data_IF_036868473700
#
_entry.id   IF_036868473700
#
_cell.length_a   1.000
_cell.length_b   1.000
_cell.length_c   1.000
_cell.angle_alpha   90.00
_cell.angle_beta   90.00
_cell.angle_gamma   90.00
#
_symmetry.space_group_name_H-M   'P 1'
#
loop_
_entity.id
_entity.type
_entity.pdbx_description
1 polymer ?
#
# COMPACT_ATOMS: atom_id res chain seq x y z
N UNK A 1 13.64 -21.12 53.96
CA UNK A 1 12.71 -19.67 53.27
C UNK A 1 12.50 -20.05 51.74
N UNK A 2 11.53 -20.48 51.44
CA UNK A 2 10.66 -20.60 50.54
C UNK A 2 10.15 -19.62 49.39
N UNK A 3 10.75 -19.04 48.39
CA UNK A 3 10.28 -17.63 48.17
C UNK A 3 8.90 -18.26 46.91
N UNK A 4 7.25 -17.55 47.79
CA UNK A 4 6.37 -17.91 46.77
C UNK A 4 6.40 -17.86 45.14
N UNK A 5 6.08 -18.59 44.50
CA UNK A 5 5.39 -18.45 43.09
C UNK A 5 4.57 -17.24 42.96
N UNK A 6 4.62 -16.00 42.28
CA UNK A 6 3.92 -15.08 41.91
C UNK A 6 2.70 -16.19 40.83
N UNK A 7 1.61 -15.98 41.54
CA UNK A 7 0.10 -16.33 40.81
C UNK A 7 -0.23 -15.17 39.96
N UNK A 8 -0.19 -15.30 38.74
CA UNK A 8 -0.26 -14.71 37.83
C UNK A 8 -1.81 -14.84 37.48
N UNK A 9 -2.96 -14.29 37.98
CA UNK A 9 -4.45 -14.29 37.91
C UNK A 9 -4.83 -13.44 36.54
N UNK A 10 -5.27 -14.16 35.74
CA UNK A 10 -5.55 -13.56 34.57
C UNK A 10 -6.47 -12.40 34.90
N UNK A 11 -6.87 -10.92 34.52
CA UNK A 11 -7.52 -10.54 34.64
C UNK A 11 -9.00 -10.57 34.01
N UNK A 12 -9.70 -11.18 34.14
CA UNK A 12 -11.11 -11.23 33.49
C UNK A 12 -12.36 -10.82 33.48
N UNK A 13 -11.84 -9.32 33.80
CA UNK A 13 -12.60 -7.94 33.51
C UNK A 13 -12.96 -8.00 31.91
N UNK A 14 -14.37 -7.57 32.01
CA UNK A 14 -14.74 -7.39 30.17
C UNK A 14 -13.84 -6.18 29.31
N UNK A 15 -13.12 -6.69 28.40
CA UNK A 15 -12.62 -5.91 27.92
C UNK A 15 -13.03 -4.83 27.13
N UNK A 16 -12.80 -3.56 27.52
CA UNK A 16 -14.42 -2.61 26.55
C UNK A 16 -13.28 -2.08 25.49
N UNK A 17 -14.47 -2.46 24.72
CA UNK A 17 -14.20 -2.18 23.16
C UNK A 17 -14.76 -0.55 22.89
N UNK A 18 -12.89 0.22 22.63
CA UNK A 18 -13.33 1.58 21.92
C UNK A 18 -13.93 1.80 21.19
N UNK A 19 -14.79 3.23 20.46
CA UNK A 19 -15.86 3.39 19.44
C UNK A 19 -14.60 3.59 17.98
N UNK A 20 -13.62 3.79 18.73
CA UNK A 20 -12.28 3.53 17.41
C UNK A 20 -12.05 2.15 16.94
N UNK A 21 -11.69 1.17 17.85
CA UNK A 21 -11.92 -0.22 17.97
C UNK A 21 -13.15 -1.04 17.45
N UNK A 22 -14.05 -0.65 17.65
CA UNK A 22 -15.75 -1.52 16.79
C UNK A 22 -15.45 -0.80 15.33
N UNK A 23 -14.89 0.67 14.69
CA UNK A 23 -14.99 1.15 13.98
C UNK A 23 -13.69 0.09 12.73
N UNK A 24 -12.82 -0.05 13.37
CA UNK A 24 -12.12 -0.73 12.56
C UNK A 24 -12.42 -2.51 12.46
N UNK A 25 -12.92 -3.16 13.53
CA UNK A 25 -13.48 -4.23 13.41
C UNK A 25 -14.54 -4.33 12.22
N UNK A 26 -15.48 -3.46 12.60
CA UNK A 26 -16.20 -3.01 11.15
C UNK A 26 -16.27 -3.16 9.83
N UNK A 27 -15.27 -2.00 9.67
CA UNK A 27 -14.33 -1.97 8.79
C UNK A 27 -13.30 -3.08 7.81
N UNK A 28 -13.00 -4.26 8.94
CA UNK A 28 -12.30 -5.16 8.73
C UNK A 28 -12.97 -6.34 8.39
N UNK A 29 -14.53 -6.18 8.90
CA UNK A 29 -15.68 -7.41 8.82
C UNK A 29 -15.94 -7.19 7.07
N UNK A 30 -16.01 -5.76 6.89
CA UNK A 30 -16.75 -5.20 5.48
C UNK A 30 -15.73 -5.70 4.39
N UNK A 31 -14.17 -5.63 4.17
CA UNK A 31 -13.03 -6.47 3.74
C UNK A 31 -13.30 -7.55 3.50
N UNK A 32 -13.33 -8.28 4.98
CA UNK A 32 -13.87 -9.37 4.63
C UNK A 32 -14.61 -10.00 4.09
N UNK A 33 -16.00 -9.56 4.09
CA UNK A 33 -16.90 -9.60 3.13
C UNK A 33 -17.19 -10.04 1.49
N UNK A 34 -16.20 -8.50 1.12
CA UNK A 34 -16.17 -7.96 -0.32
C UNK A 34 -15.11 -8.96 -1.02
N UNK A 35 -14.09 -9.10 -0.42
CA UNK A 35 -12.48 -9.57 -0.57
C UNK A 35 -12.26 -11.09 -0.33
N UNK A 36 -12.75 -11.46 0.68
CA UNK A 36 -12.51 -12.84 0.94
C UNK A 36 -11.37 -12.69 2.43
N UNK A 37 -10.88 -11.42 2.41
CA UNK A 37 -9.76 -11.42 3.10
C UNK A 37 -9.95 -11.80 4.62
N UNK A 38 -8.77 -11.83 5.63
CA UNK A 38 -8.74 -12.44 6.95
C UNK A 38 -9.05 -11.72 7.43
N UNK A 39 -9.91 -11.02 8.80
CA UNK A 39 -10.19 -9.56 9.16
C UNK A 39 -8.68 -9.27 9.69
N UNK A 40 -7.50 -10.31 10.23
CA UNK A 40 -6.39 -9.71 10.38
C UNK A 40 -5.77 -9.05 9.46
N UNK A 41 -5.56 -9.08 8.16
CA UNK A 41 -5.12 -8.98 7.19
C UNK A 41 -5.96 -7.50 7.02
N UNK A 42 -7.34 -7.68 6.95
CA UNK A 42 -8.54 -6.33 6.62
C UNK A 42 -7.18 -5.17 7.60
N UNK A 43 -7.44 -5.59 8.91
CA UNK A 43 -6.86 -4.51 10.11
C UNK A 43 -5.79 -3.97 9.56
N UNK A 44 -4.76 -5.02 8.84
CA UNK A 44 -3.50 -4.45 8.46
C UNK A 44 -3.50 -3.60 7.46
N UNK A 45 -4.77 -3.70 6.34
CA UNK A 45 -4.82 -2.82 5.06
C UNK A 45 -5.30 -1.10 5.56
N UNK A 46 -6.38 -1.59 7.19
CA UNK A 46 -6.94 -0.63 7.94
C UNK A 46 -5.77 0.41 8.21
N UNK A 47 -5.09 0.23 9.12
CA UNK A 47 -3.69 0.51 10.03
C UNK A 47 -2.86 1.37 9.06
N UNK A 48 -2.80 0.45 7.80
CA UNK A 48 -1.52 1.01 6.90
C UNK A 48 -2.22 2.64 6.34
N UNK A 49 -3.93 2.35 5.63
CA UNK A 49 -4.34 3.79 5.72
C UNK A 49 -4.53 4.85 6.61
N UNK A 50 -4.86 4.39 7.93
CA UNK A 50 -4.68 5.32 9.05
C UNK A 50 -3.23 6.10 8.91
N UNK A 51 -2.03 5.14 8.43
CA UNK A 51 -0.88 5.46 8.76
C UNK A 51 -0.71 6.67 7.83
N UNK A 52 -1.04 7.01 6.85
CA UNK A 52 -0.93 7.05 5.41
C UNK A 52 -1.04 8.99 5.91
N UNK A 53 -2.33 9.22 6.53
CA UNK A 53 -2.48 10.77 6.92
C UNK A 53 -1.35 11.41 8.12
N UNK A 54 -0.29 10.32 8.55
CA UNK A 54 1.05 10.62 8.96
C UNK A 54 2.43 11.36 8.50
N UNK A 55 2.22 11.34 7.31
CA UNK A 55 3.23 11.17 5.99
C UNK A 55 3.75 12.63 6.12
N UNK A 56 3.53 13.36 6.59
CA UNK A 56 3.58 14.55 7.03
C UNK A 56 5.08 14.84 7.99
N UNK A 57 4.65 13.48 9.00
CA UNK A 57 5.46 13.70 10.76
C UNK A 57 6.50 12.42 10.33
N UNK A 58 5.71 11.46 9.53
CA UNK A 58 7.31 9.91 9.26
C UNK A 58 8.19 10.42 7.97
N UNK A 59 9.31 10.10 8.69
CA UNK A 59 10.42 9.85 7.03
C UNK A 59 10.12 8.85 6.55
N UNK A 60 9.80 7.29 6.55
CA UNK A 60 9.63 6.31 6.43
C UNK A 60 8.48 6.06 6.13
N UNK A 61 7.71 5.29 4.96
CA UNK A 61 6.40 4.40 4.56
C UNK A 61 7.13 3.52 3.62
N UNK A 62 6.43 1.89 4.66
CA UNK A 62 6.34 0.58 3.91
C UNK A 62 5.60 0.86 2.49
N UNK A 63 6.12 -0.01 1.16
CA UNK A 63 4.77 -0.14 0.63
C UNK A 63 3.54 -0.94 1.22
N UNK A 64 2.59 -1.33 0.57
CA UNK A 64 1.43 -2.01 0.74
C UNK A 64 1.19 -2.79 -0.56
N UNK A 65 1.64 -4.17 -0.27
CA UNK A 65 1.60 -4.88 -1.91
C UNK A 65 0.44 -6.35 -1.79
N UNK A 66 -0.85 -5.97 -2.55
CA UNK A 66 -1.77 -6.33 -2.60
C UNK A 66 -1.64 -7.40 -3.50
N UNK A 67 -1.60 -8.87 -3.31
CA UNK A 67 -1.22 -9.97 -4.43
C UNK A 67 -2.26 -11.09 -4.91
N UNK A 68 -2.73 -11.36 -5.55
CA UNK A 68 -3.17 -12.20 -6.06
C UNK A 68 -3.91 -12.45 -7.30
N UNK A 69 -4.64 -13.59 -8.08
CA UNK A 69 -4.85 -14.13 -9.35
C UNK A 69 -6.25 -13.33 -9.92
N UNK A 70 -7.01 -12.92 -10.65
CA UNK A 70 -7.31 -12.03 -11.83
C UNK A 70 -8.62 -12.89 -11.13
N UNK A 71 -9.40 -11.65 -10.76
CA UNK A 71 -11.17 -12.17 -10.15
C UNK A 71 -10.86 -11.93 -8.77
N UNK A 72 -9.85 -12.29 -7.98
CA UNK A 72 -9.85 -12.27 -6.64
C UNK A 72 -10.33 -11.46 -5.55
N UNK A 73 -11.25 -9.92 -6.19
CA UNK A 73 -11.51 -9.08 -5.25
C UNK A 73 -10.65 -7.70 -5.21
N UNK A 74 -9.49 -7.84 -6.20
CA UNK A 74 -8.28 -7.05 -5.73
C UNK A 74 -8.90 -5.18 -6.06
N UNK A 75 -9.49 -5.22 -6.90
CA UNK A 75 -9.83 -4.19 -7.15
C UNK A 75 -10.82 -3.55 -6.14
N UNK A 76 -11.93 -4.01 -6.03
CA UNK A 76 -12.82 -3.92 -4.90
C UNK A 76 -12.22 -3.28 -3.90
N UNK A 77 -10.88 -4.15 -3.10
CA UNK A 77 -10.30 -3.57 -2.22
C UNK A 77 -9.89 -2.35 -2.54
N UNK A 78 -8.94 -2.42 -3.07
CA UNK A 78 -8.20 -0.89 -3.84
C UNK A 78 -9.58 0.30 -3.65
N UNK A 79 -10.75 0.11 -3.84
CA UNK A 79 -11.84 1.12 -4.01
C UNK A 79 -12.25 1.59 -2.16
N UNK A 80 -12.02 0.36 -1.48
CA UNK A 80 -12.10 0.50 0.24
C UNK A 80 -11.18 1.38 0.38
N UNK A 81 -9.73 0.90 0.13
CA UNK A 81 -8.77 1.57 0.61
C UNK A 81 -8.20 2.87 0.02
N UNK A 82 -8.63 3.28 -1.16
CA UNK A 82 -9.20 4.10 -2.04
C UNK A 82 -9.34 5.48 -1.18
N UNK A 83 -10.24 5.07 -0.28
CA UNK A 83 -11.31 6.07 0.19
C UNK A 83 -11.44 6.26 1.79
N UNK A 84 -10.03 5.54 2.38
CA UNK A 84 -9.56 5.44 3.41
C UNK A 84 -8.53 6.12 3.90
N UNK A 85 -7.34 5.99 2.35
CA UNK A 85 -6.25 6.84 2.60
C UNK A 85 -5.84 7.90 2.33
N UNK A 86 -4.78 8.62 2.86
CA UNK A 86 -4.79 10.14 2.52
C UNK A 86 -4.81 10.66 1.46
N UNK A 87 -4.96 11.26 0.61
CA UNK A 87 -5.25 12.03 -0.25
C UNK A 87 -4.67 11.04 -1.82
N UNK A 88 -5.73 9.87 -1.75
CA UNK A 88 -5.33 8.67 -2.79
C UNK A 88 -5.18 9.39 -4.00
N UNK A 89 -4.19 9.00 -4.79
CA UNK A 89 -3.40 9.31 -6.23
C UNK A 89 -3.89 7.83 -7.29
N UNK A 90 -4.09 7.88 -8.03
CA UNK A 90 -4.96 6.56 -8.26
C UNK A 90 -3.33 6.21 -9.97
N UNK A 91 -3.03 5.40 -10.25
CA UNK A 91 -2.22 5.45 -11.41
C UNK A 91 -2.42 3.86 -11.82
N UNK A 92 -3.05 3.75 -12.94
CA UNK A 92 -3.28 2.71 -13.86
C UNK A 92 -2.31 2.22 -14.74
N UNK A 93 -1.62 0.77 -14.55
CA UNK A 93 -0.76 -0.21 -15.48
C UNK A 93 -1.10 -0.28 -16.45
N UNK A 94 -0.89 -0.20 -17.35
CA UNK A 94 -1.05 -0.51 -18.88
C UNK A 94 0.12 -0.73 -19.80
N UNK A 95 0.33 -1.84 -20.62
CA UNK A 95 1.37 -2.34 -21.47
C UNK A 95 2.09 -1.34 -22.27
N UNK A 96 1.45 0.53 -21.78
CA UNK A 96 2.18 1.09 -22.74
C UNK A 96 2.88 2.32 -21.71
N UNK A 97 2.57 2.39 -20.68
CA UNK A 97 3.01 2.97 -19.86
C UNK A 97 4.64 3.34 -19.72
N UNK A 98 5.18 4.79 -20.21
CA UNK A 98 6.93 4.43 -20.03
C UNK A 98 7.10 4.61 -18.38
N UNK A 99 8.65 4.51 -18.50
CA UNK A 99 9.03 4.42 -17.39
C UNK A 99 9.01 6.82 -16.74
N UNK A 100 9.12 7.57 -17.58
CA UNK A 100 9.00 8.81 -18.02
C UNK A 100 7.58 8.93 -16.95
N UNK A 101 6.76 8.17 -17.93
CA UNK A 101 4.87 8.53 -17.44
C UNK A 101 5.21 8.06 -15.90
N UNK A 102 5.06 6.80 -15.44
CA UNK A 102 5.14 6.15 -14.69
C UNK A 102 6.26 7.20 -12.80
N UNK A 103 7.30 7.75 -13.81
CA UNK A 103 7.84 9.04 -12.65
C UNK A 103 7.24 10.41 -12.50
N UNK A 104 7.02 10.47 -13.59
CA UNK A 104 5.56 11.71 -13.31
C UNK A 104 4.75 11.80 -12.79
N UNK A 105 3.90 10.39 -12.71
CA UNK A 105 2.31 10.40 -12.06
C UNK A 105 3.38 9.77 -10.48
N UNK A 106 3.91 9.07 -10.33
CA UNK A 106 4.62 9.53 -8.75
C UNK A 106 5.34 10.42 -8.29
N UNK A 107 5.63 11.75 -9.36
CA UNK A 107 5.79 12.89 -8.76
C UNK A 107 4.50 13.73 -8.61
N UNK A 108 3.19 13.46 -9.10
CA UNK A 108 2.40 14.04 -8.51
C UNK A 108 1.64 13.48 -7.57
N UNK A 109 1.94 12.36 -6.88
CA UNK A 109 1.70 11.68 -5.54
C UNK A 109 2.44 11.79 -4.71
N UNK A 110 3.75 12.51 -4.85
CA UNK A 110 4.38 13.51 -3.84
C UNK A 110 3.65 13.28 -2.40
N UNK A 111 4.27 12.57 -0.92
CA UNK A 111 3.68 13.17 -0.30
C UNK A 111 1.94 12.64 0.24
N UNK A 112 1.78 11.69 -1.18
CA UNK A 112 0.49 11.34 -0.87
C UNK A 112 0.24 9.71 -1.15
N UNK A 113 -0.98 9.39 -1.55
CA UNK A 113 -0.80 7.98 -1.32
C UNK A 113 -0.94 7.62 -2.54
N UNK A 114 -0.05 7.16 -3.57
CA UNK A 114 0.13 6.22 -4.77
C UNK A 114 -0.78 5.00 -4.31
N UNK A 115 -1.97 5.02 -5.53
CA UNK A 115 -2.78 3.46 -5.51
C UNK A 115 -2.45 3.16 -6.86
N UNK A 116 -1.58 2.28 -7.26
CA UNK A 116 -1.29 1.89 -8.25
C UNK A 116 -2.27 0.23 -9.05
N UNK A 117 -3.28 0.47 -9.75
CA UNK A 117 -3.46 -0.52 -10.13
C UNK A 117 -2.84 -1.41 -11.22
N UNK A 118 -2.72 -2.89 -11.27
CA UNK A 118 -2.47 -3.68 -12.40
C UNK A 118 -0.87 -3.10 -12.32
N UNK A 119 0.04 -3.52 -11.62
CA UNK A 119 1.59 -3.09 -11.10
C UNK A 119 2.42 -4.26 -12.62
N UNK A 120 1.61 -5.36 -12.83
CA UNK A 120 2.10 -6.39 -13.48
C UNK A 120 2.32 -6.21 -14.75
N UNK A 121 1.08 -5.20 -15.35
CA UNK A 121 0.94 -4.95 -16.64
C UNK A 121 2.43 -3.60 -17.07
N UNK A 122 3.06 -3.26 -16.34
CA UNK A 122 4.59 -2.31 -16.48
C UNK A 122 4.91 -3.16 -17.06
N UNK A 123 5.30 -2.77 -18.09
CA UNK A 123 6.16 -3.27 -19.35
C UNK A 123 7.66 -3.13 -18.92
N UNK A 124 8.06 -2.91 -18.18
CA UNK A 124 9.49 -2.47 -17.23
C UNK A 124 9.23 -2.64 -15.87
N UNK A 125 9.18 -4.16 -15.33
CA UNK A 125 9.17 -4.36 -13.86
C UNK A 125 10.34 -4.17 -13.24
N UNK A 126 11.33 -3.85 -13.25
CA UNK A 126 12.67 -3.68 -12.31
C UNK A 126 12.56 -2.07 -12.08
N UNK A 127 12.07 -1.32 -13.23
CA UNK A 127 12.33 0.28 -13.55
C UNK A 127 11.00 0.96 -12.49
N UNK A 128 9.68 -0.01 -12.33
CA UNK A 128 8.76 -0.16 -11.13
C UNK A 128 9.48 -0.03 -9.55
N UNK A 129 9.67 -1.42 -9.85
CA UNK A 129 10.48 -1.66 -8.45
C UNK A 129 11.11 -0.89 -7.71
N UNK A 130 12.72 -0.58 -8.64
CA UNK A 130 13.57 0.76 -8.43
C UNK A 130 12.56 2.08 -8.11
N UNK A 131 11.44 2.06 -8.28
CA UNK A 131 10.68 3.14 -7.96
C UNK A 131 9.89 3.55 -6.87
N UNK A 132 9.59 2.32 -6.19
CA UNK A 132 9.02 1.68 -5.15
C UNK A 132 9.91 1.47 -4.05
N UNK A 133 11.28 0.69 -4.43
CA UNK A 133 12.03 1.06 -3.70
C UNK A 133 12.30 2.63 -2.77
N UNK A 134 12.59 3.63 -3.75
CA UNK A 134 13.08 4.63 -3.53
C UNK A 134 12.14 5.75 -2.91
N UNK A 135 11.08 5.17 -3.28
CA UNK A 135 9.88 5.81 -2.76
C UNK A 135 9.60 6.03 -1.28
N UNK A 136 9.78 5.11 -0.68
CA UNK A 136 9.44 4.57 0.85
C UNK A 136 10.31 5.45 2.22
N UNK A 137 11.52 6.44 1.58
CA UNK A 137 12.38 7.24 2.50
C UNK A 137 12.58 8.17 2.37
N UNK A 138 11.73 9.64 2.61
CA UNK A 138 11.90 10.95 2.37
C UNK A 138 13.09 11.70 2.02
N UNK A 139 14.13 11.32 2.88
CA UNK A 139 14.82 12.26 3.32
C UNK A 139 16.37 11.53 2.77
N UNK A 140 16.29 10.02 2.14
CA UNK A 140 17.32 9.11 1.74
C UNK A 140 17.33 9.17 0.26
N UNK A 141 16.02 8.26 -0.44
CA UNK A 141 16.14 7.88 -2.23
C UNK A 141 15.02 8.82 -2.51
N UNK A 142 14.26 9.20 -1.92
CA UNK A 142 12.87 9.73 -2.59
C UNK A 142 13.61 10.84 -3.10
N UNK A 143 14.07 10.98 -3.72
CA UNK A 143 14.78 12.51 -4.63
C UNK A 143 15.14 11.76 -5.94
N UNK A 144 14.39 12.39 -6.98
CA UNK A 144 15.05 11.63 -8.18
C UNK A 144 15.34 12.50 -8.91
N UNK A 145 16.65 13.09 -9.39
CA UNK A 145 17.62 13.89 -10.41
C UNK A 145 17.08 13.47 -11.78
N UNK A 146 16.83 14.27 -12.76
CA UNK A 146 16.62 14.16 -13.70
C UNK A 146 17.42 15.30 -14.65
N UNK A 147 17.95 14.97 -16.05
CA UNK A 147 18.38 16.24 -17.31
C UNK A 147 17.58 16.28 -17.42
N UNK A 148 17.08 17.44 -18.13
CA UNK A 148 15.51 18.11 -19.01
C UNK A 148 16.23 18.80 -20.11
N UNK A 149 15.55 18.80 -21.32
CA UNK A 149 15.79 20.39 -21.78
C UNK A 149 15.01 20.82 -21.95
N UNK A 150 15.35 22.63 -21.45
CA UNK A 150 14.77 23.28 -21.08
C UNK A 150 14.10 24.08 -22.43
N UNK A 151 13.25 25.30 -22.26
CA UNK A 151 12.69 25.86 -23.35
C UNK A 151 13.73 26.56 -24.07
N UNK A 152 14.98 26.89 -23.65
CA UNK A 152 16.18 27.92 -24.42
C UNK A 152 17.17 26.44 -24.66
N UNK A 153 16.79 25.09 -24.99
CA UNK A 153 17.64 24.09 -25.44
C UNK A 153 18.59 24.12 -24.62
N UNK A 154 19.03 24.37 -23.35
CA UNK A 154 19.77 24.20 -22.74
C UNK A 154 19.30 23.08 -21.77
N UNK A 155 20.69 22.34 -21.26
CA UNK A 155 20.57 20.93 -20.46
C UNK A 155 20.09 21.54 -18.99
N UNK A 156 19.32 21.28 -18.35
CA UNK A 156 19.42 21.44 -16.90
C UNK A 156 19.23 20.04 -15.99
N UNK A 157 19.31 19.62 -14.74
CA UNK A 157 19.04 18.85 -13.75
C UNK A 157 17.74 19.48 -12.92
N UNK A 158 16.64 18.80 -13.41
CA UNK A 158 15.93 19.05 -12.13
C UNK A 158 15.71 17.94 -11.18
N UNK A 159 15.60 18.21 -10.22
CA UNK A 159 14.79 17.14 -8.68
C UNK A 159 13.24 16.83 -9.21
N UNK A 160 13.03 16.07 -8.83
CA UNK A 160 11.24 15.16 -8.50
C UNK A 160 11.37 14.74 -6.72
N UNK A 161 10.81 15.04 -6.26
CA UNK A 161 10.53 14.40 -4.63
C UNK A 161 9.49 13.25 -5.26
N UNK A 162 9.35 11.95 -4.99
CA UNK A 162 8.72 10.73 -5.37
C UNK A 162 8.34 10.29 -3.89
N UNK A 163 8.53 11.07 -2.87
CA UNK A 163 8.25 10.41 -1.40
C UNK A 163 6.85 9.80 -1.29
N UNK A 164 5.90 8.76 -0.67
CA UNK A 164 5.02 8.64 0.15
C UNK A 164 4.53 7.67 0.14
N UNK A 165 3.04 7.34 0.64
CA UNK A 165 2.37 5.60 0.70
C UNK A 165 2.60 5.51 -0.78
N UNK A 166 2.45 4.05 -0.62
CA UNK A 166 2.30 3.37 -2.28
C UNK A 166 0.91 2.23 -1.57
N UNK A 167 -0.21 1.75 -2.40
CA UNK A 167 -0.75 0.46 -2.61
C UNK A 167 -1.00 0.08 -3.71
N UNK A 168 -0.10 -1.34 -3.90
CA UNK A 168 0.01 -1.79 -4.99
C UNK A 168 -0.79 -2.68 -5.10
N UNK A 169 -1.50 -2.98 -6.65
CA UNK A 169 -1.92 -4.23 -7.15
C UNK A 169 -1.30 -5.30 -7.90
N UNK A 170 -1.24 -6.24 -7.50
CA UNK A 170 -0.55 -6.98 -8.74
C UNK A 170 -0.56 -8.39 -8.58
N UNK A 171 -1.10 -9.15 -9.64
CA UNK A 171 -0.38 -10.65 -10.08
C UNK A 171 0.25 -11.78 -9.40
N UNK A 172 1.36 -10.95 -9.55
CA UNK A 172 2.59 -11.88 -8.48
C UNK A 172 3.33 -10.58 -8.06
N UNK A 173 3.95 -11.49 -7.32
CA UNK A 173 4.98 -10.49 -5.97
C UNK A 173 6.46 -10.30 -6.55
N UNK A 174 7.01 -8.94 -5.92
CA UNK A 174 7.84 -8.12 -6.24
C UNK A 174 9.38 -9.70 -6.74
N UNK A 175 9.90 -8.97 -7.64
CA UNK A 175 11.22 -9.45 -7.97
C UNK A 175 12.60 -9.15 -7.22
N UNK A 176 12.22 -7.85 -7.14
CA UNK A 176 13.55 -7.21 -6.60
C UNK A 176 13.57 -7.29 -4.81
N UNK A 177 14.21 -8.23 -4.39
CA UNK A 177 13.89 -8.49 -3.06
C UNK A 177 14.42 -7.36 -2.21
N UNK A 178 14.82 -6.36 -2.49
CA UNK A 178 14.82 -5.15 -1.74
C UNK A 178 13.43 -4.21 -2.08
N UNK A 179 12.69 -4.40 -3.30
CA UNK A 179 11.20 -3.68 -3.03
C UNK A 179 10.46 -4.14 -1.83
N UNK A 180 10.29 -6.28 -2.30
CA UNK A 180 9.95 -6.69 -0.89
C UNK A 180 10.03 -6.56 0.37
N UNK A 181 11.28 -6.46 0.57
CA UNK A 181 11.38 -6.20 1.98
C UNK A 181 11.28 -4.90 2.24
N UNK A 182 10.47 -3.86 1.54
CA UNK A 182 9.92 -2.67 2.13
C UNK A 182 8.74 -2.37 1.76
N UNK A 183 8.18 -4.05 1.75
CA UNK A 183 6.29 -3.97 1.18
C UNK A 183 5.97 -5.13 2.56
N UNK A 184 5.12 -4.30 2.84
CA UNK A 184 3.81 -5.13 3.82
C UNK A 184 2.81 -6.09 2.41
N UNK A 185 2.94 -7.53 2.53
CA UNK A 185 2.45 -8.38 1.47
C UNK A 185 0.91 -8.68 1.78
N UNK A 186 0.15 -8.23 1.11
CA UNK A 186 -1.15 -9.22 1.23
C UNK A 186 -1.59 -10.30 0.06
N UNK A 187 -1.30 -11.33 0.66
CA UNK A 187 -2.00 -12.41 0.34
C UNK A 187 -3.41 -12.84 -0.47
N UNK A 188 -3.95 -11.78 -1.62
CA UNK A 188 -5.38 -12.36 -1.72
C UNK A 188 -5.80 -13.88 -2.34
N UNK A 189 -6.19 -14.90 -1.71
CA UNK A 189 -6.39 -16.01 -2.41
C UNK A 189 -7.79 -16.06 -2.83
N UNK A 190 -8.16 -16.18 -3.94
CA UNK A 190 -9.78 -16.52 -4.35
C UNK A 190 -10.56 -17.73 -3.73
N UNK A 191 -11.58 -17.00 -2.92
CA UNK A 191 -12.82 -18.15 -2.24
C UNK A 191 -13.48 -18.65 -3.23
N UNK A 192 -13.29 -19.53 -4.34
CA UNK A 192 -13.61 -20.39 -4.64
C UNK A 192 -15.61 -20.61 -4.52
N UNK A 193 -16.66 -20.79 -4.41
CA UNK A 193 -17.63 -20.93 -4.22
C UNK A 193 -18.86 -19.89 -3.50
N UNK A 194 -18.59 -18.51 -2.96
CA UNK A 194 -19.46 -17.51 -2.86
C UNK A 194 -19.72 -17.08 -4.00
N UNK A 195 -20.35 -17.17 -4.68
CA UNK A 195 -21.01 -16.33 -5.73
C UNK A 195 -22.54 -15.90 -4.83
N UNK A 196 -22.01 -14.64 -4.45
CA UNK A 196 -23.07 -13.92 -4.11
C UNK A 196 -23.72 -13.46 -5.34
N UNK A 197 -24.86 -14.00 -5.31
CA UNK A 197 -25.95 -13.50 -6.57
C UNK A 197 -26.43 -12.18 -5.97
N UNK A 198 -25.89 -10.88 -6.50
CA UNK A 198 -27.04 -9.97 -6.31
C UNK A 198 -27.74 -10.01 -7.23
N UNK A 199 -29.21 -10.36 -6.65
CA UNK A 199 -30.84 -10.17 -6.69
C UNK A 199 -31.55 -11.70 -6.10
#
# INVERSE_FOLDING_TARGET
MTKTRNDFEPDDSPMTITPEQEAIRQLAKLIENVCGLNKDWGKTCIYYCMATHKLNEINWMPNLEIVGQKGSGKSRLMDILCALCYEPYRIIGHQRITSVTLRNELGKAENKTAIIEEGDLFPNRKELESYLINRVDKKRTAQVAVTVQNKSKQWETIKFGTFGATILHDRHEMVDMAADRRSIVINIKHQRGKHFLLL
#
